data_IF_655644488619
#
_entry.id   IF_655644488619
#
_cell.length_a   1.000
_cell.length_b   1.000
_cell.length_c   1.000
_cell.angle_alpha   90.00
_cell.angle_beta   90.00
_cell.angle_gamma   90.00
#
_symmetry.space_group_name_H-M   'P 1'
#
loop_
_entity.id
_entity.type
_entity.pdbx_description
1 polymer ?
#
# COMPACT_ATOMS: atom_id res chain seq x y z
N UNK A 1 -13.45 28.39 -18.68
CA UNK A 1 -11.77 28.30 -19.04
C UNK A 1 -10.76 29.18 -17.77
N UNK A 2 -10.68 28.37 -16.68
CA UNK A 2 -9.44 28.61 -15.73
C UNK A 2 -8.22 28.94 -16.13
N UNK A 3 -7.56 30.27 -16.66
CA UNK A 3 -6.62 30.15 -17.02
C UNK A 3 -5.56 30.08 -15.68
N UNK A 4 -4.71 28.97 -15.66
CA UNK A 4 -3.87 28.31 -14.51
C UNK A 4 -3.31 30.17 -14.41
N UNK A 5 -3.09 30.21 -13.04
CA UNK A 5 -1.96 31.22 -12.50
C UNK A 5 -0.44 30.94 -13.17
N UNK A 6 -0.39 31.88 -13.86
CA UNK A 6 1.47 31.79 -14.68
C UNK A 6 1.93 31.88 -13.25
N UNK A 7 2.56 30.85 -13.08
CA UNK A 7 3.72 30.37 -12.03
C UNK A 7 4.78 31.33 -12.59
N UNK A 8 5.47 32.07 -11.72
CA UNK A 8 6.59 32.75 -11.96
C UNK A 8 7.20 32.13 -11.76
N UNK A 9 8.40 32.00 -13.11
CA UNK A 9 9.21 31.14 -13.41
C UNK A 9 9.83 31.14 -12.43
N UNK A 10 9.98 29.59 -11.70
CA UNK A 10 11.12 29.24 -10.48
C UNK A 10 12.56 29.61 -11.42
N UNK A 11 12.58 30.98 -10.24
CA UNK A 11 14.25 31.16 -10.62
C UNK A 11 15.25 30.72 -10.18
N UNK A 12 15.72 29.38 -10.75
CA UNK A 12 16.91 29.03 -10.13
C UNK A 12 18.56 29.76 -10.34
N UNK A 13 18.57 30.24 -9.17
CA UNK A 13 20.28 30.75 -9.39
C UNK A 13 20.87 29.42 -9.59
N UNK A 14 22.06 29.38 -10.10
CA UNK A 14 22.72 28.39 -10.12
C UNK A 14 23.36 27.76 -8.96
N UNK A 15 22.65 27.83 -7.70
CA UNK A 15 22.77 27.13 -6.47
C UNK A 15 22.05 26.09 -6.64
N UNK A 16 22.60 24.74 -5.48
CA UNK A 16 22.07 23.54 -4.89
C UNK A 16 20.82 23.84 -4.17
N UNK A 17 19.87 24.74 -4.70
CA UNK A 17 18.84 25.11 -3.65
C UNK A 17 17.46 25.16 -4.62
N UNK A 18 16.46 24.41 -4.48
CA UNK A 18 15.24 25.33 -4.68
C UNK A 18 14.50 25.93 -3.43
N UNK A 19 14.12 27.37 -4.59
CA UNK A 19 13.61 28.42 -3.60
C UNK A 19 11.95 27.87 -3.66
N UNK A 20 11.32 28.20 -2.60
CA UNK A 20 9.49 27.74 -2.68
C UNK A 20 9.24 28.62 -1.88
N UNK A 21 8.28 29.42 -1.66
CA UNK A 21 7.63 30.33 -0.83
C UNK A 21 8.53 31.41 -0.06
N UNK A 22 9.15 31.57 -0.50
CA UNK A 22 10.18 32.62 -0.29
C UNK A 22 11.85 31.42 0.87
N UNK A 23 11.73 30.64 0.78
CA UNK A 23 12.71 29.64 1.29
C UNK A 23 13.22 28.63 0.33
N UNK A 24 14.57 28.43 0.62
CA UNK A 24 15.44 27.99 0.02
C UNK A 24 15.73 26.59 0.46
N UNK A 25 15.70 25.57 -0.01
CA UNK A 25 15.59 23.98 0.22
C UNK A 25 16.97 22.68 -0.60
N UNK A 26 17.77 22.45 0.42
CA UNK A 26 18.81 21.94 -0.83
C UNK A 26 18.35 21.00 -1.48
N UNK A 27 18.82 20.69 -2.48
CA UNK A 27 18.53 19.54 -3.39
C UNK A 27 19.26 18.36 -3.59
N UNK A 28 20.16 18.24 -2.48
CA UNK A 28 20.82 16.92 -2.38
C UNK A 28 19.77 16.36 -1.06
N UNK A 29 18.99 17.11 -0.08
CA UNK A 29 18.14 16.42 0.59
C UNK A 29 17.05 15.84 0.03
N UNK A 30 16.06 16.70 -1.01
CA UNK A 30 15.26 16.35 -1.80
C UNK A 30 15.78 14.68 -2.64
N UNK A 31 16.70 15.02 -3.20
CA UNK A 31 17.21 13.93 -4.11
C UNK A 31 17.33 12.76 -3.16
N UNK A 32 17.57 12.76 -1.86
CA UNK A 32 18.04 11.69 -0.69
C UNK A 32 16.86 11.33 -0.22
N UNK A 33 15.57 12.51 -0.48
CA UNK A 33 14.22 11.66 -0.40
C UNK A 33 13.64 10.27 -1.42
N UNK A 34 13.82 11.30 -2.63
CA UNK A 34 13.17 10.44 -3.95
C UNK A 34 14.05 9.06 -3.80
N UNK A 35 15.11 8.96 -4.01
CA UNK A 35 15.96 7.88 -4.08
C UNK A 35 16.09 6.94 -2.56
N UNK A 36 15.73 7.41 -1.32
CA UNK A 36 15.12 7.03 -0.25
C UNK A 36 13.66 5.77 -0.42
N UNK A 37 13.19 6.98 -0.71
CA UNK A 37 11.42 6.35 -1.33
C UNK A 37 11.77 5.14 -2.76
N UNK A 38 12.11 5.43 -3.98
CA UNK A 38 12.74 4.85 -4.86
C UNK A 38 12.72 3.26 -4.12
N UNK A 39 14.11 3.39 -3.07
CA UNK A 39 14.58 1.44 -3.13
C UNK A 39 13.79 0.94 -2.10
N UNK A 40 12.96 1.90 -1.00
CA UNK A 40 12.16 0.89 -0.31
C UNK A 40 10.95 0.56 -1.16
N UNK A 41 10.51 1.59 -2.26
CA UNK A 41 8.89 1.04 -2.95
C UNK A 41 9.96 -0.28 -3.76
N UNK A 42 11.28 -0.47 -4.21
CA UNK A 42 11.59 -1.57 -5.08
C UNK A 42 11.45 -2.54 -4.51
N UNK A 43 11.72 -2.56 -2.81
CA UNK A 43 12.04 -3.64 -1.92
C UNK A 43 10.65 -4.28 -1.68
N UNK A 44 9.50 -3.42 -1.44
CA UNK A 44 8.14 -3.47 -1.32
C UNK A 44 7.50 -4.19 -2.67
N UNK A 45 8.01 -4.33 -3.78
CA UNK A 45 7.34 -4.53 -5.16
C UNK A 45 8.36 -6.01 -5.39
N UNK A 46 9.48 -6.30 -4.94
CA UNK A 46 10.19 -7.65 -4.57
C UNK A 46 9.56 -8.27 -3.91
N UNK A 47 9.05 -7.79 -2.49
CA UNK A 47 8.70 -8.78 -1.56
C UNK A 47 7.14 -8.70 -2.00
N UNK A 48 6.10 -7.99 -2.58
CA UNK A 48 4.69 -8.48 -3.34
C UNK A 48 5.02 -9.61 -4.30
N UNK A 49 6.23 -9.45 -5.18
CA UNK A 49 5.98 -10.55 -6.25
C UNK A 49 6.36 -11.82 -5.51
N UNK A 50 7.53 -12.16 -4.48
CA UNK A 50 7.76 -12.87 -3.88
C UNK A 50 7.19 -13.86 -3.51
N UNK A 51 6.04 -12.86 -2.65
CA UNK A 51 4.89 -13.68 -2.15
C UNK A 51 3.72 -13.92 -2.98
N UNK A 52 3.39 -13.05 -4.12
CA UNK A 52 2.43 -13.53 -5.78
C UNK A 52 3.25 -14.89 -5.98
N UNK A 53 4.64 -15.54 -6.31
CA UNK A 53 5.12 -16.43 -6.25
C UNK A 53 5.26 -17.87 -5.48
N UNK A 54 5.19 -17.54 -4.09
CA UNK A 54 5.25 -18.51 -3.32
C UNK A 54 3.71 -19.14 -3.25
N UNK A 55 2.63 -18.27 -2.92
CA UNK A 55 1.16 -18.59 -3.39
C UNK A 55 0.91 -19.43 -4.36
N UNK A 56 1.43 -19.20 -5.42
CA UNK A 56 1.17 -19.91 -6.67
C UNK A 56 2.34 -21.30 -6.62
N UNK A 57 3.12 -21.53 -5.95
CA UNK A 57 4.01 -22.67 -5.55
C UNK A 57 3.77 -23.52 -4.73
N UNK A 58 2.89 -23.09 -3.90
CA UNK A 58 2.03 -24.07 -2.76
C UNK A 58 1.05 -24.36 -3.03
N UNK A 59 0.25 -23.86 -4.09
CA UNK A 59 -0.85 -24.49 -5.08
C UNK A 59 -0.47 -25.39 -5.76
N UNK A 60 0.61 -25.21 -6.55
CA UNK A 60 0.86 -26.65 -7.60
C UNK A 60 1.43 -27.72 -6.87
N UNK A 61 1.64 -27.38 -5.45
CA UNK A 61 2.59 -28.76 -5.01
C UNK A 61 3.52 -29.18 -5.86
N UNK A 62 4.71 -28.08 -6.66
CA UNK A 62 5.58 -28.28 -6.91
C UNK A 62 6.74 -27.94 -6.17
N UNK A 63 8.07 -28.53 -6.15
CA UNK A 63 9.17 -27.85 -6.38
C UNK A 63 10.00 -27.00 -5.05
N UNK A 64 9.63 -28.12 -3.87
CA UNK A 64 10.35 -27.75 -2.57
C UNK A 64 11.60 -26.88 -2.60
N UNK A 65 12.58 -26.65 -3.21
CA UNK A 65 13.70 -26.48 -3.24
C UNK A 65 13.40 -25.21 -3.74
N UNK A 66 12.30 -24.93 -4.77
CA UNK A 66 11.91 -23.09 -5.69
C UNK A 66 10.94 -22.95 -4.32
N UNK A 67 10.61 -23.03 -3.45
CA UNK A 67 9.49 -23.04 -2.10
C UNK A 67 10.37 -22.36 -1.23
N UNK A 68 11.54 -23.34 -1.09
CA UNK A 68 12.90 -22.92 0.07
C UNK A 68 13.31 -21.66 -0.32
N UNK A 69 14.01 -21.59 -1.85
CA UNK A 69 14.40 -20.44 -1.94
C UNK A 69 13.63 -19.32 -1.81
N UNK A 70 12.33 -19.27 -2.45
CA UNK A 70 11.70 -18.32 -2.39
C UNK A 70 11.39 -17.60 -0.89
N UNK A 71 11.12 -18.55 0.11
CA UNK A 71 11.12 -17.91 1.90
C UNK A 71 12.56 -17.76 2.23
N UNK A 72 13.76 -17.79 1.41
CA UNK A 72 14.80 -17.17 2.27
C UNK A 72 14.60 -16.30 1.83
N UNK A 73 14.80 -16.12 0.57
CA UNK A 73 14.86 -14.73 -0.73
C UNK A 73 13.40 -13.31 0.29
N UNK A 74 12.45 -13.98 0.69
CA UNK A 74 11.37 -13.29 1.16
C UNK A 74 12.10 -12.80 2.81
N UNK A 75 12.79 -13.96 3.79
CA UNK A 75 13.31 -13.56 4.93
C UNK A 75 14.72 -12.36 4.70
N UNK A 76 15.60 -12.69 3.39
CA UNK A 76 16.56 -11.45 2.87
C UNK A 76 16.13 -10.03 2.86
N UNK A 77 14.78 -10.18 1.99
CA UNK A 77 14.17 -9.07 1.65
C UNK A 77 13.73 -8.36 3.24
N UNK A 78 12.93 -8.81 4.24
CA UNK A 78 12.59 -8.35 4.95
C UNK A 78 13.80 -7.65 6.19
N UNK A 79 14.83 -8.02 6.01
CA UNK A 79 15.80 -7.28 6.88
C UNK A 79 16.54 -5.89 5.30
N UNK A 80 16.09 -6.07 4.39
CA UNK A 80 16.42 -5.07 3.89
C UNK A 80 15.27 -4.20 4.05
N UNK A 81 14.19 -4.37 3.59
CA UNK A 81 12.89 -3.45 4.07
C UNK A 81 13.35 -2.80 5.70
N UNK A 82 13.82 -3.26 6.13
CA UNK A 82 13.96 -2.99 7.84
C UNK A 82 15.33 -1.16 7.76
N UNK A 83 16.28 -1.77 6.78
CA UNK A 83 17.25 -0.85 6.43
C UNK A 83 16.71 0.50 5.38
N UNK A 84 15.73 -0.42 4.16
CA UNK A 84 15.42 0.69 3.74
C UNK A 84 14.06 1.86 4.41
N UNK A 85 13.32 1.38 5.36
CA UNK A 85 12.84 1.87 6.14
C UNK A 85 13.15 3.01 7.04
N UNK A 86 14.15 2.54 7.30
CA UNK A 86 15.61 3.26 8.41
C UNK A 86 16.12 4.75 7.10
N UNK A 87 16.79 3.88 6.30
CA UNK A 87 17.43 5.03 5.05
C UNK A 87 16.35 5.88 4.69
N UNK A 88 15.09 5.89 4.59
CA UNK A 88 14.11 7.08 4.33
C UNK A 88 13.74 7.97 5.42
N UNK A 89 13.61 7.24 6.67
CA UNK A 89 13.34 8.32 8.16
C UNK A 89 14.60 8.93 8.39
N UNK A 90 15.72 8.76 8.32
CA UNK A 90 17.07 9.18 7.93
C UNK A 90 16.71 10.89 6.88
N UNK A 91 16.68 10.12 5.97
CA UNK A 91 16.32 11.44 4.62
C UNK A 91 15.21 12.58 5.42
N UNK A 92 14.42 11.77 5.80
CA UNK A 92 13.31 12.89 6.25
C UNK A 92 13.47 13.52 7.41
N UNK A 93 14.00 13.03 8.20
CA UNK A 93 14.62 13.77 9.17
C UNK A 93 15.81 15.26 8.95
N UNK A 94 16.16 14.84 7.30
CA UNK A 94 17.46 16.20 6.90
C UNK A 94 16.27 17.07 6.53
N UNK A 95 14.92 17.21 6.60
CA UNK A 95 14.09 18.03 6.03
C UNK A 95 14.09 19.37 6.88
N UNK A 96 14.58 20.16 6.80
CA UNK A 96 14.65 21.71 7.15
C UNK A 96 13.17 21.71 8.06
N UNK A 97 13.17 22.28 9.25
CA UNK A 97 12.03 22.75 9.85
C UNK A 97 11.41 23.78 8.56
N UNK A 98 9.92 24.04 9.04
CA UNK A 98 9.31 24.63 8.22
C UNK A 98 8.20 24.33 7.10
N UNK A 99 7.87 25.27 6.36
CA UNK A 99 6.38 25.18 5.53
C UNK A 99 6.51 23.95 4.32
N UNK A 100 8.04 23.73 3.80
CA UNK A 100 8.56 22.58 3.21
C UNK A 100 8.02 21.36 3.68
N UNK A 101 8.27 21.07 5.58
CA UNK A 101 8.40 19.57 6.16
C UNK A 101 6.83 19.54 5.98
N UNK A 102 5.96 21.24 6.37
CA UNK A 102 4.97 20.79 6.85
C UNK A 102 4.07 20.11 5.44
N UNK A 103 4.53 20.89 4.54
CA UNK A 103 4.15 20.21 3.04
C UNK A 103 4.13 18.95 2.65
N UNK A 104 5.27 18.40 2.86
CA UNK A 104 5.84 16.79 3.31
C UNK A 104 5.00 16.00 3.38
N UNK A 105 4.82 16.71 4.98
CA UNK A 105 3.98 15.55 6.20
C UNK A 105 2.30 15.75 5.65
N UNK A 106 1.60 16.58 5.08
CA UNK A 106 0.66 16.95 4.93
C UNK A 106 0.18 16.14 3.86
N UNK A 107 1.21 16.11 2.72
CA UNK A 107 1.37 14.82 1.47
C UNK A 107 1.41 14.10 1.89
N UNK A 108 1.99 13.30 3.01
CA UNK A 108 2.22 11.95 3.29
C UNK A 108 1.05 11.44 4.01
N UNK A 109 0.37 12.26 4.79
CA UNK A 109 -0.75 12.09 5.38
C UNK A 109 -1.94 10.87 4.26
N UNK A 110 -2.24 11.70 3.15
CA UNK A 110 -2.68 11.24 1.88
C UNK A 110 -2.41 9.71 1.53
N UNK A 111 -3.22 8.69 1.69
CA UNK A 111 -2.76 7.08 1.05
C UNK A 111 -2.56 7.18 -0.48
N UNK A 112 -3.08 8.65 -1.18
CA UNK A 112 -3.16 8.01 -2.43
C UNK A 112 -2.25 9.60 -2.91
N UNK A 113 -1.00 9.75 -2.65
CA UNK A 113 0.08 10.90 -2.78
C UNK A 113 1.04 10.51 -3.70
N UNK A 114 1.04 8.83 -3.85
CA UNK A 114 1.78 8.33 -4.97
C UNK A 114 1.05 8.61 -6.12
N UNK A 115 -0.41 8.69 -6.35
CA UNK A 115 -0.96 9.16 -8.04
C UNK A 115 -1.28 10.33 -8.44
N UNK A 116 -0.12 11.18 -7.52
CA UNK A 116 -0.10 12.70 -8.26
C UNK A 116 0.84 12.22 -9.56
N UNK A 117 0.01 13.32 -10.41
CA UNK A 117 0.04 13.40 -12.23
C UNK A 117 1.45 13.01 -12.48
N UNK A 118 2.55 13.65 -11.92
CA UNK A 118 3.89 13.83 -11.39
C UNK A 118 4.86 12.66 -12.04
N UNK A 119 4.08 11.73 -10.88
CA UNK A 119 4.34 10.14 -10.51
C UNK A 119 3.67 9.62 -11.84
N UNK A 120 2.56 10.08 -12.12
CA UNK A 120 2.13 8.80 -13.07
C UNK A 120 2.40 9.24 -14.38
N UNK A 121 2.64 10.59 -14.86
CA UNK A 121 3.20 10.33 -16.30
C UNK A 121 4.61 10.61 -16.05
N UNK A 122 5.32 10.60 -15.20
CA UNK A 122 6.94 9.26 -15.21
C UNK A 122 6.57 8.31 -15.55
N UNK A 123 5.57 7.52 -14.45
CA UNK A 123 5.32 5.87 -14.73
C UNK A 123 4.92 5.30 -16.40
N UNK A 124 4.29 6.84 -16.89
CA UNK A 124 3.71 6.55 -18.29
C UNK A 124 4.65 6.44 -19.19
N UNK A 125 5.47 7.52 -19.12
CA UNK A 125 6.82 7.73 -20.10
C UNK A 125 7.88 6.70 -19.73
N UNK A 126 8.04 6.06 -18.89
CA UNK A 126 8.86 4.59 -18.40
C UNK A 126 8.08 3.53 -19.14
N UNK A 127 6.84 3.74 -19.58
CA UNK A 127 6.45 2.53 -20.50
C UNK A 127 5.81 1.65 -19.15
N UNK A 128 5.77 2.15 -18.10
CA UNK A 128 5.07 1.16 -16.69
C UNK A 128 4.07 0.48 -16.61
N UNK A 129 3.05 0.43 -15.82
CA UNK A 129 1.48 -0.18 -15.47
C UNK A 129 0.76 0.87 -16.00
N UNK A 130 1.04 2.29 -15.49
CA UNK A 130 0.09 3.44 -16.15
C UNK A 130 -0.18 3.63 -17.90
N UNK A 131 1.14 3.28 -18.27
CA UNK A 131 0.64 3.44 -20.07
C UNK A 131 -0.28 2.27 -20.50
N UNK A 132 -0.46 0.92 -19.88
CA UNK A 132 -1.47 -0.15 -20.43
C UNK A 132 -2.85 -0.25 -19.50
N UNK A 133 -3.22 0.67 -18.49
CA UNK A 133 -4.59 0.48 -17.93
C UNK A 133 -4.29 -0.50 -16.61
N UNK A 134 -2.91 -0.87 -16.59
CA UNK A 134 -3.57 -2.72 -15.65
C UNK A 134 -3.95 -2.18 -14.53
N UNK A 135 -4.10 -1.46 -14.15
CA UNK A 135 -4.72 -1.43 -12.62
C UNK A 135 -3.80 -1.47 -11.56
N UNK A 136 -2.71 -1.98 -11.33
CA UNK A 136 -1.89 -2.62 -10.72
C UNK A 136 -1.26 -1.42 -9.50
N UNK A 137 -0.87 -0.30 -9.98
CA UNK A 137 -0.15 1.26 -9.55
C UNK A 137 -1.64 1.48 -8.33
N UNK A 138 -2.72 1.80 -9.03
CA UNK A 138 -3.81 2.34 -7.85
C UNK A 138 -4.00 1.40 -7.24
N UNK A 139 -4.14 -0.02 -7.12
CA UNK A 139 -4.86 -0.80 -6.14
C UNK A 139 -3.12 -1.28 -5.21
N UNK A 140 -2.26 -0.72 -5.21
CA UNK A 140 -1.00 -1.03 -4.21
C UNK A 140 -1.24 -0.75 -2.76
N UNK A 141 -1.93 0.06 -2.37
CA UNK A 141 -2.11 0.83 -1.33
C UNK A 141 -2.89 -0.75 -0.84
N UNK A 142 -3.91 -1.09 -1.22
CA UNK A 142 -4.99 -1.75 -0.73
C UNK A 142 -4.92 -3.36 -0.22
N UNK A 143 -3.38 -4.02 -0.66
CA UNK A 143 -3.31 -5.07 -0.38
C UNK A 143 -1.54 -5.07 0.76
N UNK A 144 -1.60 -3.50 1.06
CA UNK A 144 -0.17 -3.22 2.18
C UNK A 144 -0.61 -2.73 3.42
N UNK A 145 -0.14 -3.36 4.43
CA UNK A 145 -0.06 -2.97 5.65
C UNK A 145 0.34 -2.08 6.34
N UNK A 146 1.80 -1.83 5.46
CA UNK A 146 2.28 -0.38 5.51
C UNK A 146 1.91 0.67 4.55
N UNK A 147 1.91 1.53 4.93
CA UNK A 147 2.06 3.04 4.12
C UNK A 147 3.05 3.62 3.12
N UNK A 148 4.09 3.44 3.81
CA UNK A 148 5.55 3.42 3.16
C UNK A 148 6.00 2.38 2.03
N UNK A 149 6.37 3.09 1.14
CA UNK A 149 7.31 2.06 -0.33
C UNK A 149 5.58 1.69 -1.13
N UNK A 150 4.55 2.53 -0.95
CA UNK A 150 3.73 2.32 -2.19
C UNK A 150 3.69 3.53 -3.00
N UNK A 151 3.83 2.83 -4.14
CA UNK A 151 3.73 3.50 -5.66
C UNK A 151 4.07 3.39 -7.02
N UNK A 152 4.65 3.85 -7.87
CA UNK A 152 4.84 3.21 -8.99
C UNK A 152 5.72 2.80 -9.44
N UNK A 153 5.36 1.78 -10.40
CA UNK A 153 5.83 0.62 -10.99
C UNK A 153 7.88 1.08 -10.52
N UNK A 154 8.52 0.25 -10.06
CA UNK A 154 9.84 0.04 -10.26
C UNK A 154 10.32 -1.38 -11.40
N UNK A 155 11.33 -1.25 -11.98
CA UNK A 155 11.94 -2.29 -12.49
C UNK A 155 11.87 -3.48 -11.57
N UNK A 156 11.06 -4.20 -10.90
CA UNK A 156 10.93 -5.07 -9.82
C UNK A 156 8.94 -5.19 -9.75
N UNK A 157 8.61 -4.50 -10.27
CA UNK A 157 6.95 -4.98 -10.53
C UNK A 157 7.01 -6.03 -11.69
N UNK A 158 6.29 -7.05 -10.35
CA UNK A 158 5.43 -8.27 -11.02
C UNK A 158 4.52 -7.66 -12.91
N UNK A 159 3.85 -7.36 -12.26
CA UNK A 159 3.35 -6.67 -13.55
C UNK A 159 3.83 -6.33 -14.69
N UNK A 160 4.61 -5.27 -14.91
CA UNK A 160 5.93 -5.06 -15.42
C UNK A 160 6.55 -6.17 -16.13
N UNK A 161 7.47 -7.07 -15.18
CA UNK A 161 8.34 -8.59 -15.70
C UNK A 161 7.00 -9.57 -16.36
N UNK A 162 6.09 -9.36 -16.25
CA UNK A 162 5.33 -10.67 -16.96
C UNK A 162 5.05 -9.71 -18.34
N UNK A 163 4.46 -8.75 -18.18
CA UNK A 163 4.80 -7.48 -19.82
C UNK A 163 5.54 -8.00 -20.38
N UNK A 164 6.84 -8.00 -19.87
CA UNK A 164 8.02 -7.32 -19.89
C UNK A 164 8.58 -9.17 -20.78
N UNK A 165 8.38 -9.97 -20.01
CA UNK A 165 8.35 -11.55 -20.46
C UNK A 165 9.51 -11.82 -19.92
N UNK A 166 10.30 -11.27 -18.58
CA UNK A 166 11.64 -11.31 -18.20
C UNK A 166 11.57 -10.59 -16.66
N UNK A 167 12.39 -11.07 -15.84
CA UNK A 167 12.62 -10.20 -15.03
C UNK A 167 14.03 -9.42 -15.02
N UNK A 168 14.43 -8.59 -14.69
CA UNK A 168 15.37 -7.95 -14.19
C UNK A 168 16.64 -8.84 -12.94
N UNK A 169 17.62 -9.08 -13.56
CA UNK A 169 19.15 -9.72 -12.27
C UNK A 169 18.97 -8.38 -11.37
N UNK A 170 19.53 -8.80 -10.11
CA UNK A 170 20.13 -7.50 -9.35
C UNK A 170 20.77 -6.77 -9.65
N UNK A 171 21.84 -7.02 -10.69
CA UNK A 171 22.76 -6.24 -11.19
C UNK A 171 21.89 -5.00 -11.92
N UNK A 172 21.42 -5.61 -12.91
CA UNK A 172 20.76 -4.77 -13.94
C UNK A 172 19.60 -4.21 -13.07
N UNK A 173 19.20 -4.05 -12.61
CA UNK A 173 18.07 -3.44 -11.27
C UNK A 173 19.13 -2.23 -10.62
N UNK A 174 20.03 -2.72 -10.27
CA UNK A 174 21.09 -1.65 -9.28
C UNK A 174 21.83 -0.36 -10.55
N UNK A 175 22.13 -1.12 -11.89
CA UNK A 175 22.31 -0.29 -13.04
C UNK A 175 21.38 0.82 -13.62
N UNK A 176 19.93 0.71 -13.58
CA UNK A 176 19.06 1.15 -13.50
C UNK A 176 18.86 2.41 -12.43
N UNK A 177 18.98 1.87 -10.75
CA UNK A 177 18.67 2.70 -9.96
C UNK A 177 20.31 4.10 -10.19
N UNK A 178 21.39 3.41 -10.71
CA UNK A 178 22.45 4.34 -10.53
C UNK A 178 22.24 5.40 -11.64
N UNK A 179 21.58 4.87 -12.74
CA UNK A 179 20.96 6.10 -13.99
C UNK A 179 20.43 6.59 -13.70
N UNK A 180 19.28 6.41 -12.61
CA UNK A 180 18.04 7.10 -12.43
C UNK A 180 18.66 7.88 -11.22
N UNK A 181 19.92 7.88 -10.21
CA UNK A 181 20.17 8.92 -9.07
C UNK A 181 21.24 9.65 -9.92
N UNK A 182 21.71 9.31 -11.04
CA UNK A 182 22.59 10.19 -11.90
C UNK A 182 22.50 11.65 -12.47
N UNK A 183 20.53 10.96 -13.30
CA UNK A 183 19.49 12.03 -13.86
C UNK A 183 19.43 13.17 -12.68
N UNK A 184 19.13 12.68 -11.59
CA UNK A 184 18.39 13.23 -10.29
C UNK A 184 19.92 14.41 -9.83
N UNK A 185 21.40 13.56 -9.46
CA UNK A 185 22.38 14.77 -9.29
C UNK A 185 22.57 15.64 -10.38
N UNK A 186 22.42 15.14 -11.71
CA UNK A 186 23.19 16.22 -12.87
C UNK A 186 22.47 17.27 -13.07
N UNK A 187 22.33 18.08 -14.10
CA UNK A 187 22.19 19.91 -14.29
C UNK A 187 20.61 19.12 -14.66
N UNK A 188 20.00 17.80 -14.29
CA UNK A 188 18.66 18.25 -14.98
C UNK A 188 17.80 18.73 -14.14
N UNK A 189 17.67 19.82 -13.74
CA UNK A 189 16.86 21.02 -12.63
C UNK A 189 15.32 20.60 -13.18
N UNK A 190 15.24 20.26 -14.29
CA UNK A 190 13.37 19.82 -14.96
C UNK A 190 12.84 18.34 -13.94
N UNK A 191 13.91 17.67 -13.96
CA UNK A 191 13.64 16.27 -13.92
C UNK A 191 13.40 16.19 -12.24
N UNK A 192 14.61 17.20 -11.23
CA UNK A 192 14.44 17.72 -9.91
C UNK A 192 13.35 18.40 -9.53
N UNK A 193 13.05 19.59 -10.32
CA UNK A 193 11.47 20.25 -10.33
C UNK A 193 10.25 19.33 -10.35
N UNK A 194 10.02 18.68 -11.17
CA UNK A 194 8.79 17.64 -11.48
C UNK A 194 8.68 16.65 -9.62
N UNK A 195 9.91 15.84 -9.82
CA UNK A 195 9.85 15.24 -8.58
C UNK A 195 9.79 15.98 -7.18
N UNK A 196 10.28 16.97 -6.89
CA UNK A 196 9.94 18.13 -6.06
C UNK A 196 8.41 18.41 -5.89
N UNK A 197 7.78 19.18 -7.22
CA UNK A 197 6.19 19.43 -7.40
C UNK A 197 5.62 17.60 -6.48
N UNK A 198 6.12 16.74 -6.77
CA UNK A 198 5.70 15.26 -6.60
C UNK A 198 5.69 15.15 -4.90
N UNK A 199 7.00 15.28 -4.36
CA UNK A 199 7.48 15.07 -3.28
C UNK A 199 7.15 15.90 -1.78
N UNK A 200 6.94 17.47 -2.35
CA UNK A 200 7.35 18.51 -1.35
C UNK A 200 6.19 19.82 -1.36
N UNK A 201 5.64 19.46 -2.75
CA UNK A 201 4.87 20.62 -3.17
C UNK A 201 3.40 20.27 -2.63
N UNK A 202 2.27 20.92 -2.15
CA UNK A 202 0.96 20.95 -1.82
C UNK A 202 0.55 21.24 -3.39
N UNK A 203 -0.43 20.15 -4.13
CA UNK A 203 -0.91 20.51 -5.33
C UNK A 203 -1.36 21.39 -5.95
N UNK A 204 -1.28 22.44 -6.99
CA UNK A 204 -1.43 23.57 -7.35
C UNK A 204 -2.78 23.04 -8.07
N UNK A 205 -3.59 23.51 -6.86
CA UNK A 205 -5.24 23.12 -6.77
C UNK A 205 -5.23 21.74 -7.31
N UNK A 206 -6.55 21.45 -6.53
CA UNK A 206 -7.10 19.99 -6.56
C UNK A 206 -7.58 19.81 -8.13
N UNK A 207 -6.72 18.64 -8.76
CA UNK A 207 -7.53 18.61 -9.93
C UNK A 207 -8.91 17.68 -10.18
N UNK A 208 -10.02 17.93 -10.67
CA UNK A 208 -11.25 17.25 -10.84
C UNK A 208 -11.17 15.69 -10.59
N UNK A 209 -9.79 15.00 -11.63
CA UNK A 209 -9.70 13.37 -11.57
C UNK A 209 -9.38 12.95 -9.82
N UNK A 210 -8.20 14.06 -9.38
CA UNK A 210 -7.60 13.93 -8.17
C UNK A 210 -9.02 13.74 -7.18
N UNK A 211 -9.32 14.79 -7.28
CA UNK A 211 -11.00 14.92 -6.21
C UNK A 211 -11.97 14.08 -6.62
N UNK A 212 -11.58 13.28 -7.67
CA UNK A 212 -13.07 12.40 -8.19
C UNK A 212 -12.14 10.61 -7.61
N UNK A 213 -11.13 10.66 -7.88
CA UNK A 213 -10.65 9.39 -6.83
C UNK A 213 -10.75 9.40 -5.44
N UNK A 214 -10.36 10.60 -4.96
CA UNK A 214 -10.51 10.46 -3.54
C UNK A 214 -11.96 10.58 -3.13
N UNK A 215 -12.96 11.43 -3.51
CA UNK A 215 -14.26 10.69 -3.75
C UNK A 215 -14.86 8.89 -3.67
N UNK A 216 -13.91 9.07 -4.37
CA UNK A 216 -14.47 7.59 -4.80
C UNK A 216 -13.90 6.59 -4.04
N UNK A 217 -12.48 6.81 -3.16
CA UNK A 217 -12.45 6.00 -1.52
C UNK A 217 -12.60 6.07 -0.83
N UNK A 218 -13.01 7.49 -0.52
CA UNK A 218 -14.23 8.01 0.66
C UNK A 218 -15.03 7.24 0.60
N UNK A 219 -15.83 7.31 -0.61
CA UNK A 219 -16.74 6.44 -0.77
C UNK A 219 -16.97 5.30 -0.49
N UNK A 220 -15.74 4.49 -1.18
CA UNK A 220 -15.67 2.91 -0.74
C UNK A 220 -15.59 2.35 0.91
N UNK A 221 -14.52 3.45 1.47
CA UNK A 221 -14.65 3.29 2.80
C UNK A 221 -15.78 3.46 3.73
N UNK A 222 -16.03 4.56 3.49
CA UNK A 222 -18.03 4.91 4.36
C UNK A 222 -18.36 3.21 3.83
N UNK A 223 -18.80 2.75 2.71
CA UNK A 223 -19.58 1.30 2.17
C UNK A 223 -19.06 0.42 3.36
N UNK A 224 -17.44 0.34 3.55
CA UNK A 224 -16.77 -0.41 3.75
C UNK A 224 -17.38 -0.80 5.48
N UNK A 225 -17.32 0.02 6.33
CA UNK A 225 -17.53 0.78 7.82
C UNK A 225 -19.46 0.62 7.77
N UNK A 226 -19.79 0.92 7.18
CA UNK A 226 -21.83 0.61 6.77
C UNK A 226 -21.63 -1.01 6.56
N UNK A 227 -21.33 -1.89 5.69
CA UNK A 227 -21.08 -3.11 5.98
C UNK A 227 -20.85 -4.01 6.99
N UNK A 228 -19.59 -3.31 7.65
CA UNK A 228 -18.99 -3.85 8.86
C UNK A 228 -19.88 -3.59 10.19
N UNK A 229 -20.70 -2.76 10.13
CA UNK A 229 -21.36 -2.43 11.39
C UNK A 229 -23.26 -3.24 11.43
N UNK A 230 -23.41 -3.48 9.99
CA UNK A 230 -24.37 -4.18 9.92
C UNK A 230 -24.37 -5.66 9.84
N UNK A 231 -22.91 -5.98 10.21
CA UNK A 231 -22.61 -7.45 9.87
C UNK A 231 -22.43 -7.42 11.78
N UNK A 232 -22.09 -6.59 12.20
CA UNK A 232 -21.94 -6.60 13.73
C UNK A 232 -23.54 -6.67 14.69
N UNK A 233 -24.37 -5.64 13.73
CA UNK A 233 -25.67 -5.81 14.38
C UNK A 233 -26.50 -6.87 14.26
N UNK A 234 -26.30 -7.57 12.81
CA UNK A 234 -26.44 -9.17 12.38
C UNK A 234 -26.44 -9.98 13.99
N UNK A 235 -25.32 -9.74 14.18
CA UNK A 235 -24.21 -10.66 15.23
C UNK A 235 -24.95 -10.77 16.69
N UNK A 236 -25.37 -9.35 16.97
CA UNK A 236 -26.04 -9.07 17.97
C UNK A 236 -27.26 -9.72 18.57
N UNK A 237 -27.97 -9.42 17.34
CA UNK A 237 -29.44 -9.88 17.20
C UNK A 237 -29.29 -11.38 17.50
N UNK A 238 -28.65 -12.15 17.05
CA UNK A 238 -28.53 -13.74 16.87
C UNK A 238 -28.12 -14.32 18.34
N UNK A 239 -27.13 -13.56 18.90
CA UNK A 239 -26.84 -13.40 20.75
C UNK A 239 -27.74 -13.32 21.29
N UNK A 240 -28.62 -12.16 21.59
CA UNK A 240 -30.07 -11.68 22.15
C UNK A 240 -30.87 -12.92 22.04
N UNK A 241 -31.25 -13.65 20.60
CA UNK A 241 -32.38 -14.23 20.47
C UNK A 241 -31.59 -15.51 21.02
N UNK A 242 -30.28 -16.11 20.92
CA UNK A 242 -29.61 -17.19 22.03
C UNK A 242 -30.13 -17.41 23.35
N UNK A 243 -30.00 -15.87 23.86
CA UNK A 243 -30.29 -15.69 25.35
C UNK A 243 -31.41 -15.66 25.96
N UNK A 244 -32.53 -15.14 24.90
CA UNK A 244 -33.80 -15.80 25.23
C UNK A 244 -34.54 -16.69 24.72
N UNK A 245 -34.51 -17.73 24.21
CA UNK A 245 -34.39 -18.92 23.69
C UNK A 245 -34.01 -19.84 24.80
N UNK A 246 -32.49 -19.40 25.95
CA UNK A 246 -31.60 -20.30 26.67
C UNK A 246 -32.43 -19.82 28.21
N UNK A 247 -33.06 -18.61 28.36
CA UNK A 247 -33.35 -17.93 30.02
C UNK A 247 -34.92 -18.77 29.26
N UNK A 248 -35.60 -18.99 28.12
CA UNK A 248 -37.16 -19.71 28.18
C UNK A 248 -36.73 -20.93 28.89
N UNK A 249 -35.88 -21.76 28.26
CA UNK A 249 -35.49 -23.22 28.52
C UNK A 249 -35.18 -23.61 30.36
N UNK A 250 -34.37 -21.95 31.15
CA UNK A 250 -34.19 -22.13 32.14
C UNK A 250 -35.92 -21.68 32.95
N UNK A 251 -36.70 -21.19 32.65
CA UNK A 251 -38.05 -20.65 33.13
C UNK A 251 -38.95 -22.07 33.01
N UNK A 252 -38.57 -23.27 32.05
CA UNK A 252 -39.86 -24.56 32.37
C UNK A 252 -39.33 -25.31 32.98
N UNK A 253 -37.84 -25.41 33.28
CA UNK A 253 -37.15 -26.18 34.14
C UNK A 253 -37.96 -26.23 36.00
N UNK A 254 -37.77 -24.37 36.13
CA UNK A 254 -38.48 -23.98 37.57
C UNK A 254 -40.40 -24.39 37.78
N UNK A 255 -40.59 -24.57 36.20
CA UNK A 255 -42.23 -25.40 36.87
C UNK A 255 -42.50 -26.47 37.03
N UNK A 256 -41.48 -27.91 37.06
CA UNK A 256 -41.61 -28.88 37.28
C UNK A 256 -41.32 -29.64 38.83
N UNK A 257 -41.70 -28.61 39.78
CA UNK A 257 -41.10 -28.33 40.70
C UNK A 257 -42.67 -29.22 41.37
N UNK A 258 -42.80 -30.91 41.35
CA UNK A 258 -44.10 -31.37 42.02
C UNK A 258 -44.39 -33.02 40.73
N UNK A 259 -42.97 -33.72 40.79
CA UNK A 259 -43.91 -35.04 40.65
C UNK A 259 -42.54 -35.93 41.01
N UNK A 260 -42.90 -37.22 42.11
CA UNK A 260 -41.84 -38.19 42.13
C UNK A 260 -42.22 -39.27 41.29
N UNK A 261 -40.81 -40.13 41.57
CA UNK A 261 -39.78 -41.44 41.35
C UNK A 261 -39.54 -41.86 40.13
N UNK A 262 -38.90 -42.34 40.09
CA UNK A 262 -37.78 -43.93 40.09
C UNK A 262 -38.00 -43.87 38.70
N UNK A 263 -36.89 -44.32 37.94
CA UNK A 263 -36.78 -45.05 36.69
C UNK A 263 -35.37 -45.32 35.91
N UNK A 264 -34.06 -46.11 36.77
CA UNK A 264 -33.12 -46.49 35.81
C UNK A 264 -33.47 -46.93 34.57
N UNK A 265 -32.34 -46.26 32.92
CA UNK A 265 -31.82 -47.43 32.37
C UNK A 265 -30.93 -47.08 31.31
N UNK A 266 -30.06 -46.67 30.97
CA UNK A 266 -29.21 -46.82 29.38
C UNK A 266 -29.31 -45.73 28.37
N UNK A 267 -28.59 -44.47 28.47
CA UNK A 267 -27.54 -45.00 27.64
C UNK A 267 -27.55 -45.26 25.92
N UNK A 268 -27.25 -44.41 25.29
CA UNK A 268 -27.10 -44.42 23.69
C UNK A 268 -27.18 -45.40 22.47
N UNK A 269 -28.22 -45.55 22.01
CA UNK A 269 -27.72 -46.30 20.60
C UNK A 269 -28.60 -45.06 19.44
N UNK A 270 -27.48 -44.68 18.48
CA UNK A 270 -26.78 -45.56 17.32
C UNK A 270 -27.82 -45.55 16.28
N UNK A 271 -27.99 -44.39 15.46
CA UNK A 271 -28.21 -44.42 13.91
C UNK A 271 -27.74 -42.90 13.40
N UNK A 272 -26.78 -43.18 12.61
CA UNK A 272 -27.25 -43.33 10.72
C UNK A 272 -25.50 -43.77 10.59
N UNK A 273 -26.05 -45.01 10.04
CA UNK A 273 -25.39 -45.91 8.28
C UNK A 273 -25.59 -45.42 7.20
N UNK A 274 -24.60 -45.54 6.31
CA UNK A 274 -25.01 -44.80 5.04
C UNK A 274 -25.68 -45.78 4.09
N UNK A 275 -26.24 -44.98 2.87
CA UNK A 275 -26.52 -45.94 1.65
C UNK A 275 -26.82 -45.26 0.47
N UNK A 276 -26.41 -44.99 -0.76
CA UNK A 276 -25.90 -46.17 -1.34
C UNK A 276 -25.57 -45.18 -2.81
#
# INVERSE_FOLDING_TARGET
MFQKPRLQPYSYSGSSRLDWDGQSFPCSTLIDIILAEYCLREVVQQQQFLKSKLRVLEKINDNEDQKTQCKDNLRSLLHQLSDKEYDLYRAEKMIPPGPIKNAYHTLRQDPTWFLREELVEDCVQRGGCYSRDCGCCKMRHEGLKMIKGVGHCTPACECCSRNRGFEYSPQKRESLFESFREMLKGDNLIALAQFGEAFCLPPLGEKPCVKAARERLARDEQAREKKSQREAAKGAVVNDTKIMVHEMEIQDESSQGSQRQVGSSKWWKRLFRARD
#
